data_IF_128478476996
#
_entry.id   IF_128478476996
#
_cell.length_a   1.000
_cell.length_b   1.000
_cell.length_c   1.000
_cell.angle_alpha   90.00
_cell.angle_beta   90.00
_cell.angle_gamma   90.00
#
_symmetry.space_group_name_H-M   'P 1'
#
loop_
_entity.id
_entity.type
_entity.pdbx_description
1 polymer ?
#
# COMPACT_ATOMS: atom_id res chain seq x y z
N UNK A 1 12.63 10.12 -22.33
CA UNK A 1 11.11 10.64 -22.08
C UNK A 1 10.76 9.33 -20.33
N UNK A 2 11.18 9.09 -19.34
CA UNK A 2 10.89 8.04 -18.72
C UNK A 2 10.91 8.90 -17.05
N UNK A 3 9.89 9.81 -17.10
CA UNK A 3 9.31 10.88 -16.47
C UNK A 3 8.42 10.58 -15.10
N UNK A 4 7.14 9.55 -15.35
CA UNK A 4 6.23 9.28 -15.18
C UNK A 4 6.65 8.24 -13.73
N UNK A 5 7.82 7.09 -13.92
CA UNK A 5 7.53 6.45 -12.92
C UNK A 5 8.02 6.81 -11.51
N UNK A 6 9.06 7.37 -11.26
CA UNK A 6 9.79 8.00 -10.19
C UNK A 6 9.06 8.60 -9.16
N UNK A 7 7.69 9.66 -9.53
CA UNK A 7 7.13 10.32 -8.84
C UNK A 7 6.11 9.65 -8.13
N UNK A 8 5.25 8.37 -8.35
CA UNK A 8 4.35 7.27 -7.75
C UNK A 8 5.29 6.62 -6.68
N UNK A 9 6.38 6.50 -6.48
CA UNK A 9 7.29 6.14 -5.60
C UNK A 9 7.53 6.94 -4.48
N UNK A 10 7.73 8.35 -4.45
CA UNK A 10 7.84 8.87 -3.40
C UNK A 10 6.43 9.70 -3.43
N UNK A 11 5.75 9.60 -4.29
CA UNK A 11 4.39 10.11 -3.42
C UNK A 11 3.74 9.60 -2.34
N UNK A 12 3.73 7.83 -2.62
CA UNK A 12 3.33 6.94 -1.61
C UNK A 12 4.10 7.06 -0.46
N UNK A 13 5.54 7.28 -0.69
CA UNK A 13 6.48 7.29 0.93
C UNK A 13 5.39 8.50 1.24
N UNK A 14 5.69 9.97 0.47
CA UNK A 14 5.47 10.90 1.33
C UNK A 14 3.66 11.15 2.35
N UNK A 15 2.86 10.17 1.55
CA UNK A 15 1.75 9.88 2.12
C UNK A 15 1.66 9.05 3.23
N UNK A 16 2.50 8.01 3.03
CA UNK A 16 2.95 6.85 4.12
C UNK A 16 3.00 7.82 5.00
N UNK A 17 4.09 8.58 5.24
CA UNK A 17 4.58 9.60 6.06
C UNK A 17 3.68 10.60 6.87
N UNK A 18 2.97 10.80 6.06
CA UNK A 18 1.68 11.88 6.53
C UNK A 18 0.64 11.09 7.44
N UNK A 19 0.09 10.18 7.06
CA UNK A 19 -0.61 9.46 7.62
C UNK A 19 0.22 8.86 8.94
N UNK A 20 1.27 8.62 8.81
CA UNK A 20 2.24 8.19 10.63
C UNK A 20 2.16 9.46 11.19
N UNK A 21 2.14 10.23 11.04
CA UNK A 21 2.72 11.94 11.27
C UNK A 21 1.19 12.97 11.79
N UNK A 22 0.14 12.76 10.92
CA UNK A 22 -0.88 13.73 11.15
C UNK A 22 -2.18 13.11 11.79
N UNK A 23 -2.72 13.94 12.15
CA UNK A 23 -4.11 13.63 13.21
C UNK A 23 -4.98 13.35 12.08
N UNK A 24 -5.34 13.99 10.82
CA UNK A 24 -5.89 14.14 9.63
C UNK A 24 -5.40 12.78 8.70
N UNK A 25 -5.70 11.51 8.92
CA UNK A 25 -5.17 10.45 8.53
C UNK A 25 -6.35 10.36 7.69
N UNK A 26 -7.50 9.83 7.88
CA UNK A 26 -8.48 9.74 6.61
C UNK A 26 -8.51 10.15 5.58
N UNK A 27 -8.22 11.80 4.84
CA UNK A 27 -7.88 12.29 3.84
C UNK A 27 -6.75 11.60 3.09
N UNK A 28 -5.45 11.35 3.69
CA UNK A 28 -4.48 11.08 2.97
C UNK A 28 -4.78 9.04 2.77
N UNK A 29 -5.07 8.77 3.86
CA UNK A 29 -5.53 7.45 2.95
C UNK A 29 -6.32 7.10 1.98
N UNK A 30 -7.28 7.90 2.07
CA UNK A 30 -7.84 8.11 0.35
C UNK A 30 -7.17 8.48 -0.52
N UNK A 31 -6.57 9.40 -0.21
CA UNK A 31 -5.53 9.44 -1.55
C UNK A 31 -4.35 8.51 -1.94
N UNK A 32 -3.88 7.58 -0.65
CA UNK A 32 -3.02 7.02 -1.29
C UNK A 32 -4.11 5.42 -2.05
N UNK A 33 -4.58 5.18 -1.64
CA UNK A 33 -5.79 4.58 -2.27
C UNK A 33 -6.28 4.81 -3.90
N UNK A 34 -6.26 5.81 -3.81
CA UNK A 34 -6.44 6.26 -5.25
C UNK A 34 -5.23 6.14 -6.27
N UNK A 35 -3.73 6.33 -5.97
CA UNK A 35 -2.56 5.96 -6.07
C UNK A 35 -2.35 4.57 -6.43
N UNK A 36 -2.33 3.90 -5.31
CA UNK A 36 -2.68 2.56 -5.42
C UNK A 36 -3.74 1.86 -6.34
N UNK A 37 -4.61 2.45 -6.61
CA UNK A 37 -5.71 2.36 -7.99
C UNK A 37 -5.08 2.16 -9.13
N UNK A 38 -4.58 3.70 -9.25
CA UNK A 38 -3.75 3.22 -10.65
C UNK A 38 -2.48 2.56 -10.61
N UNK A 39 -1.41 2.35 -10.08
CA UNK A 39 -0.75 1.38 -9.88
C UNK A 39 -0.93 -0.05 -10.24
N UNK A 40 -2.63 -0.84 -9.36
CA UNK A 40 -2.94 -1.67 -10.19
C UNK A 40 -3.91 -1.78 -11.09
N UNK A 41 -4.06 -0.92 -11.76
CA UNK A 41 -4.94 -0.45 -12.99
C UNK A 41 -3.80 -0.62 -14.03
N UNK A 42 -2.20 -0.72 -13.75
CA UNK A 42 -1.29 -0.78 -14.65
C UNK A 42 -0.11 -1.93 -13.93
N UNK A 43 -0.57 -3.07 -14.73
CA UNK A 43 -0.27 -4.41 -14.81
C UNK A 43 1.63 -4.26 -14.51
N UNK A 44 2.25 -3.86 -15.29
CA UNK A 44 3.94 -3.35 -15.63
C UNK A 44 3.96 -2.21 -14.28
N UNK A 45 3.12 -1.52 -13.56
CA UNK A 45 3.84 -0.77 -12.73
C UNK A 45 3.62 -1.56 -11.32
N UNK A 46 2.58 -2.39 -11.40
CA UNK A 46 2.25 -3.82 -10.02
C UNK A 46 2.73 -4.68 -10.08
N UNK A 47 4.11 -4.90 -11.23
CA UNK A 47 4.87 -5.61 -10.68
C UNK A 47 5.95 -4.96 -10.66
N UNK A 48 6.06 -4.04 -11.10
CA UNK A 48 7.40 -3.37 -10.56
C UNK A 48 7.10 -2.66 -8.89
N UNK A 49 6.46 -2.18 -8.59
CA UNK A 49 5.99 -1.75 -7.08
C UNK A 49 5.16 -2.73 -6.21
N UNK A 50 5.44 -3.91 -6.53
CA UNK A 50 4.43 -4.50 -5.95
C UNK A 50 4.65 -4.78 -4.59
N UNK A 51 5.85 -4.56 -4.24
CA UNK A 51 5.97 -4.54 -2.06
C UNK A 51 5.87 -3.18 -2.13
N UNK A 52 5.59 -2.14 -2.95
CA UNK A 52 5.76 -1.00 -2.49
C UNK A 52 3.91 -0.58 -2.43
N UNK A 53 3.15 -1.18 -3.02
CA UNK A 53 1.51 -1.52 -3.19
C UNK A 53 1.27 -2.70 -2.22
N UNK A 54 1.65 -3.53 -1.37
CA UNK A 54 1.51 -4.62 -0.34
C UNK A 54 2.05 -3.34 0.73
N UNK A 55 2.95 -2.79 0.78
CA UNK A 55 3.39 -1.77 2.22
C UNK A 55 2.45 -0.52 2.53
N UNK A 56 1.97 0.16 1.35
CA UNK A 56 0.70 1.10 1.39
C UNK A 56 -0.53 0.32 1.99
N UNK A 57 -0.79 -0.86 1.44
CA UNK A 57 -2.16 -1.10 1.96
C UNK A 57 -2.25 -1.69 3.11
N UNK A 58 -0.95 -2.24 3.61
CA UNK A 58 -0.82 -3.29 4.86
C UNK A 58 -1.07 -1.54 6.08
N UNK A 59 -0.35 -0.25 5.38
CA UNK A 59 -0.65 0.70 6.65
C UNK A 59 -1.98 1.42 6.58
N UNK A 60 -2.74 1.05 5.09
CA UNK A 60 -4.21 1.58 4.47
C UNK A 60 -5.11 0.34 6.03
N UNK A 61 -4.89 -0.44 5.90
CA UNK A 61 -5.42 -1.34 6.81
C UNK A 61 -5.19 -1.11 8.36
N UNK A 62 -4.07 -0.79 8.80
CA UNK A 62 -3.27 -0.77 10.09
C UNK A 62 -3.90 0.71 9.99
N UNK A 63 -4.70 1.71 9.65
CA UNK A 63 -4.67 2.93 10.15
C UNK A 63 -6.48 2.96 9.66
N UNK A 64 -7.00 2.25 9.01
CA UNK A 64 -8.47 2.55 9.01
C UNK A 64 -9.23 0.95 9.33
N UNK A 65 -8.58 0.26 10.44
CA UNK A 65 -9.41 -0.93 11.06
C UNK A 65 -9.72 -0.15 12.50
N UNK A 66 -10.67 0.94 13.01
CA UNK A 66 -11.12 1.11 13.66
C UNK A 66 -12.45 -0.35 14.16
N UNK A 67 -12.07 -0.95 13.71
CA UNK A 67 -13.17 -2.86 14.18
C UNK A 67 -11.86 -4.23 13.74
N UNK A 68 -12.57 -5.03 14.85
CA UNK A 68 -11.74 -6.59 14.29
C UNK A 68 -11.75 -6.67 13.27
N UNK A 69 -11.20 -6.90 12.09
CA UNK A 69 -10.97 -7.29 10.64
C UNK A 69 -9.18 -7.78 10.37
N UNK A 70 -8.61 -8.23 11.47
CA UNK A 70 -7.47 -9.37 10.95
C UNK A 70 -8.11 -9.97 10.18
N UNK A 71 -8.67 -10.35 9.14
CA UNK A 71 -8.81 -11.25 8.27
C UNK A 71 -8.44 -11.56 6.80
N UNK A 72 -7.21 -11.91 7.12
CA UNK A 72 -6.55 -12.57 6.37
C UNK A 72 -4.57 -12.65 6.69
N UNK A 73 -4.24 -12.52 7.55
CA UNK A 73 -2.70 -12.14 7.84
C UNK A 73 -2.59 -13.55 8.44
N UNK A 74 -3.39 -14.66 8.83
CA UNK A 74 -2.82 -16.29 8.75
C UNK A 74 -2.80 -17.38 7.97
N UNK A 75 -2.80 -16.87 6.81
CA UNK A 75 -2.80 -18.08 5.81
C UNK A 75 -2.03 -17.77 4.55
N UNK A 76 -1.28 -17.26 4.65
CA UNK A 76 0.04 -17.11 3.48
C UNK A 76 1.68 -17.16 4.44
N UNK A 77 1.62 -17.44 5.79
CA UNK A 77 2.60 -18.37 6.34
C UNK A 77 2.07 -20.26 6.09
N UNK A 78 1.94 -20.59 4.71
CA UNK A 78 1.73 -21.87 3.74
C UNK A 78 3.22 -22.12 4.00
N UNK A 79 3.81 -22.69 5.02
CA UNK A 79 4.92 -23.71 5.60
C UNK A 79 5.53 -23.82 3.94
N UNK A 80 6.92 -23.91 4.03
CA UNK A 80 7.83 -23.89 3.53
C UNK A 80 7.94 -25.67 3.30
N UNK A 81 7.25 -25.88 1.93
CA UNK A 81 7.38 -27.72 1.68
C UNK A 81 9.00 -28.53 2.53
N UNK A 82 9.19 -28.29 3.30
CA UNK A 82 10.36 -29.46 3.98
C UNK A 82 9.94 -30.69 3.43
N UNK A 83 10.69 -31.40 2.65
CA UNK A 83 10.17 -32.62 1.91
C UNK A 83 11.06 -33.89 3.55
#
# INVERSE_FOLDING_TARGET
MELGNNNIKTRVKELIRKIENRSDKDKYIKELKIVLFEIRSNKKMLEKYSGLYEDANDVIILYTSSGPKTCAYKSHIKKSKKY
#
